data_IF_160938303858
#
_entry.id   IF_160938303858
#
_cell.length_a   1.000
_cell.length_b   1.000
_cell.length_c   1.000
_cell.angle_alpha   90.00
_cell.angle_beta   90.00
_cell.angle_gamma   90.00
#
_symmetry.space_group_name_H-M   'P 1'
#
loop_
_entity.id
_entity.type
_entity.pdbx_description
1 polymer ?
#
# COMPACT_ATOMS: atom_id res chain seq x y z
N UNK A 1 13.03 35.33 11.38
CA UNK A 1 14.29 34.17 11.57
C UNK A 1 13.28 33.17 12.46
N UNK A 2 13.14 32.30 11.40
CA UNK A 2 12.85 30.79 11.91
C UNK A 2 13.41 30.19 13.01
N UNK A 3 13.01 30.35 14.86
CA UNK A 3 13.58 29.62 15.37
C UNK A 3 13.80 28.11 14.98
N UNK A 4 15.02 28.13 14.88
CA UNK A 4 15.15 25.87 14.97
C UNK A 4 14.93 25.32 15.78
N UNK A 5 13.78 24.36 16.16
CA UNK A 5 13.84 23.87 17.53
C UNK A 5 14.97 22.99 17.29
N UNK A 6 15.56 22.50 18.82
CA UNK A 6 16.31 21.20 18.83
C UNK A 6 15.85 19.88 17.89
N UNK A 7 16.91 19.71 17.35
CA UNK A 7 16.61 18.17 16.28
C UNK A 7 15.82 17.08 17.09
N UNK A 8 15.04 16.32 16.35
CA UNK A 8 13.88 15.78 16.44
C UNK A 8 14.54 13.97 16.81
N UNK A 9 14.88 13.36 18.09
CA UNK A 9 15.33 11.84 18.04
C UNK A 9 14.49 11.04 17.36
N UNK A 10 15.08 9.95 16.73
CA UNK A 10 14.19 8.70 16.01
C UNK A 10 14.61 7.66 16.94
N UNK A 11 13.60 6.98 17.93
CA UNK A 11 13.33 5.95 18.59
C UNK A 11 12.89 4.64 17.85
N UNK A 12 14.16 3.97 17.49
CA UNK A 12 14.43 2.68 17.08
C UNK A 12 13.10 1.67 17.98
N UNK A 13 12.35 1.07 17.65
CA UNK A 13 11.22 -0.10 18.45
C UNK A 13 12.58 -1.43 18.28
N UNK A 14 12.70 -2.00 19.15
CA UNK A 14 12.89 -3.90 19.13
C UNK A 14 13.24 -4.38 17.93
N UNK A 15 14.03 -4.86 17.02
CA UNK A 15 14.06 -5.33 16.08
C UNK A 15 13.64 -6.58 16.22
N UNK A 16 14.04 -7.42 17.43
CA UNK A 16 14.03 -8.95 17.52
C UNK A 16 14.31 -9.36 18.96
N UNK A 17 13.03 -9.99 19.16
CA UNK A 17 13.83 -11.20 20.64
C UNK A 17 14.70 -11.56 21.40
N UNK A 18 16.09 -10.70 21.56
CA UNK A 18 17.38 -11.02 21.90
C UNK A 18 17.66 -11.75 23.17
N UNK A 19 17.26 -11.01 23.71
CA UNK A 19 18.03 -11.10 25.44
C UNK A 19 16.86 -10.85 26.44
N UNK A 20 16.34 -11.41 27.40
CA UNK A 20 16.23 -10.74 28.79
C UNK A 20 17.10 -9.52 29.08
N UNK A 21 15.79 -7.98 30.00
CA UNK A 21 16.88 -7.29 30.04
C UNK A 21 17.10 -7.55 31.46
N UNK A 22 16.64 -8.33 32.33
CA UNK A 22 17.19 -8.92 33.71
C UNK A 22 18.57 -9.56 33.88
N UNK A 23 18.01 -11.12 33.19
CA UNK A 23 19.02 -11.93 33.72
C UNK A 23 19.75 -12.35 32.46
N UNK A 24 19.81 -11.76 31.18
CA UNK A 24 20.23 -12.21 29.64
C UNK A 24 19.79 -13.48 28.84
N UNK A 25 19.03 -14.26 29.60
CA UNK A 25 18.20 -15.22 28.89
C UNK A 25 17.70 -15.11 27.47
N UNK A 26 18.01 -16.37 26.59
CA UNK A 26 17.79 -16.09 25.45
C UNK A 26 16.21 -16.91 25.26
N UNK A 27 15.94 -17.31 25.83
CA UNK A 27 14.42 -17.94 26.02
C UNK A 27 13.17 -17.45 26.37
N UNK A 28 11.98 -18.34 26.28
CA UNK A 28 10.87 -17.83 26.39
C UNK A 28 10.67 -15.88 26.48
N UNK A 29 11.27 -15.58 26.06
CA UNK A 29 10.98 -14.68 25.69
C UNK A 29 9.87 -13.84 25.29
N UNK A 30 9.22 -12.42 26.09
CA UNK A 30 8.23 -11.96 26.19
C UNK A 30 8.78 -10.90 26.07
N UNK A 31 7.24 -9.74 25.77
CA UNK A 31 7.51 -7.98 26.01
C UNK A 31 6.66 -7.60 27.14
N UNK A 32 6.89 -7.09 27.86
CA UNK A 32 6.25 -5.97 28.38
C UNK A 32 4.77 -5.80 28.08
N UNK A 33 3.91 -6.42 29.00
CA UNK A 33 2.51 -6.30 28.30
C UNK A 33 1.78 -4.90 28.49
N UNK A 34 2.06 -3.79 28.78
CA UNK A 34 2.24 -2.89 28.83
C UNK A 34 2.99 -1.73 27.44
N UNK A 35 4.34 -1.66 27.64
CA UNK A 35 4.92 -0.67 26.79
C UNK A 35 5.25 -1.37 25.18
N UNK A 36 5.34 -2.86 25.79
CA UNK A 36 5.86 -3.52 24.35
C UNK A 36 7.21 -3.52 24.05
N UNK A 37 8.46 -2.65 25.14
CA UNK A 37 9.47 -2.19 24.72
C UNK A 37 10.60 -2.34 25.16
N UNK A 38 10.34 -3.54 26.17
CA UNK A 38 11.05 -4.67 26.72
C UNK A 38 11.12 -5.47 26.92
N UNK A 39 12.33 -6.55 27.07
CA UNK A 39 12.19 -8.04 27.01
C UNK A 39 12.18 -9.02 28.43
N UNK A 40 11.43 -10.42 28.72
CA UNK A 40 11.54 -10.57 29.94
C UNK A 40 11.22 -12.22 29.65
N UNK A 41 12.46 -12.80 29.55
CA UNK A 41 12.47 -14.42 29.44
C UNK A 41 10.63 -14.98 30.94
N UNK A 42 10.62 -13.74 32.37
CA UNK A 42 9.41 -14.51 33.19
C UNK A 42 8.97 -13.18 34.13
N UNK A 43 7.89 -13.38 34.15
CA UNK A 43 7.40 -12.40 35.52
C UNK A 43 8.06 -12.23 36.57
N UNK A 44 9.15 -12.73 36.79
CA UNK A 44 9.85 -12.99 38.04
C UNK A 44 11.17 -11.79 37.83
N UNK A 45 11.39 -11.91 36.30
CA UNK A 45 12.67 -11.12 35.97
C UNK A 45 11.84 -9.18 35.55
N UNK A 46 10.61 -9.77 35.30
CA UNK A 46 9.68 -8.09 35.13
C UNK A 46 9.70 -7.39 36.39
N UNK A 47 8.74 -8.42 37.30
CA UNK A 47 9.44 -7.77 38.58
C UNK A 47 10.59 -7.14 39.77
N UNK A 48 11.19 -8.04 39.16
CA UNK A 48 12.95 -7.50 39.36
C UNK A 48 13.62 -6.73 38.93
N UNK A 49 12.36 -6.19 37.55
CA UNK A 49 13.12 -4.85 36.95
C UNK A 49 12.72 -3.87 36.63
N UNK A 50 11.53 -4.09 37.82
CA UNK A 50 10.18 -3.26 37.53
C UNK A 50 10.69 -1.64 38.55
N UNK A 51 11.36 -1.55 39.01
CA UNK A 51 12.02 -0.45 40.02
C UNK A 51 12.66 0.77 38.97
N UNK A 52 13.46 -0.07 38.18
CA UNK A 52 14.28 0.47 36.74
C UNK A 52 13.34 1.26 35.60
N UNK A 53 11.95 0.22 35.23
CA UNK A 53 11.63 0.02 33.99
C UNK A 53 10.08 0.63 34.23
N UNK A 54 9.43 0.70 35.36
CA UNK A 54 8.34 1.27 35.71
C UNK A 54 8.21 2.91 35.53
N UNK A 55 9.38 4.17 35.53
CA UNK A 55 9.49 5.28 35.20
C UNK A 55 8.98 5.42 33.84
N UNK A 56 9.73 4.52 32.34
CA UNK A 56 9.46 4.63 30.89
C UNK A 56 8.59 3.95 30.79
N UNK A 57 7.83 3.26 31.46
CA UNK A 57 6.09 2.24 31.28
C UNK A 57 5.29 2.43 30.59
N UNK A 58 4.54 1.92 29.79
CA UNK A 58 3.09 2.88 29.97
C UNK A 58 3.37 4.10 29.12
N UNK A 59 4.01 4.53 28.56
CA UNK A 59 4.41 5.84 28.01
C UNK A 59 4.23 5.95 26.51
N UNK A 60 4.11 4.47 25.81
CA UNK A 60 3.59 4.28 24.63
C UNK A 60 2.10 3.79 24.21
N UNK A 61 1.66 4.92 23.45
CA UNK A 61 0.17 4.51 22.00
C UNK A 61 0.42 3.25 21.29
N UNK A 62 -0.21 2.01 21.16
CA UNK A 62 0.34 1.38 20.71
C UNK A 62 -1.28 1.33 19.13
N UNK A 63 -0.69 1.82 18.24
CA UNK A 63 -1.56 1.50 17.03
C UNK A 63 -1.49 0.33 16.26
N UNK A 64 -2.96 -0.33 16.30
CA UNK A 64 -3.28 -1.60 15.35
C UNK A 64 -2.91 -0.85 13.97
N UNK A 65 -2.10 -1.67 13.11
CA UNK A 65 -1.72 -1.14 11.63
C UNK A 65 -3.48 -2.11 11.16
N UNK A 66 -3.63 -3.07 11.24
CA UNK A 66 -4.78 -2.87 10.26
C UNK A 66 -6.21 -2.09 10.92
N UNK A 67 -6.23 -1.26 11.50
CA UNK A 67 -7.16 -0.54 12.18
C UNK A 67 -6.49 1.06 11.06
N UNK A 68 -5.27 1.16 10.41
CA UNK A 68 -4.61 2.38 10.53
C UNK A 68 -4.52 2.38 9.25
N UNK A 69 -4.00 1.29 8.20
CA UNK A 69 -3.50 1.32 6.93
C UNK A 69 -4.42 2.19 6.41
N UNK A 70 -5.83 2.41 6.49
CA UNK A 70 -6.67 3.24 5.82
C UNK A 70 -6.10 4.87 5.80
N UNK A 71 -5.85 4.90 7.13
CA UNK A 71 -5.08 6.50 6.28
C UNK A 71 -4.08 6.26 6.00
N UNK A 72 -3.19 5.38 5.39
CA UNK A 72 -1.81 5.55 4.40
C UNK A 72 -2.41 5.45 2.82
N UNK A 73 -3.46 4.44 2.77
CA UNK A 73 -4.14 4.31 1.48
C UNK A 73 -4.61 5.89 1.23
N UNK A 74 -5.32 6.23 2.31
CA UNK A 74 -5.95 8.33 1.48
C UNK A 74 -4.50 8.83 1.78
N UNK A 75 -3.60 8.70 2.15
CA UNK A 75 -2.18 9.88 2.13
C UNK A 75 -1.89 9.06 0.44
N UNK A 76 -1.40 8.01 0.01
CA UNK A 76 -1.38 7.63 -1.62
C UNK A 76 -2.71 8.36 -2.41
N UNK A 77 -3.62 8.44 -2.19
CA UNK A 77 -4.39 8.74 -3.19
C UNK A 77 -4.85 10.37 -3.44
N UNK A 78 -4.43 10.89 -1.87
CA UNK A 78 -4.55 12.56 -2.25
C UNK A 78 -3.40 12.75 -2.41
N UNK A 79 -2.25 11.97 -2.61
CA UNK A 79 -0.90 12.45 -3.43
C UNK A 79 -1.50 12.04 -5.41
N UNK A 80 -1.85 11.58 -5.71
CA UNK A 80 -2.28 11.16 -6.83
C UNK A 80 -3.42 12.07 -7.33
N UNK A 81 -4.06 12.44 -6.31
CA UNK A 81 -5.08 14.05 -6.93
C UNK A 81 -4.24 15.47 -6.54
N UNK A 82 -2.81 15.46 -6.53
CA UNK A 82 -2.23 16.29 -6.43
C UNK A 82 -1.90 17.06 -8.00
N UNK A 83 -2.05 18.67 -7.92
CA UNK A 83 -1.67 19.35 -9.17
C UNK A 83 -0.78 19.35 -9.67
N UNK A 84 0.50 18.98 -8.41
CA UNK A 84 1.62 18.95 -9.03
C UNK A 84 2.70 17.40 -9.83
N UNK A 85 1.65 16.48 -9.87
CA UNK A 85 1.43 15.43 -10.27
C UNK A 85 1.80 15.83 -11.68
N UNK A 86 2.45 15.10 -12.79
CA UNK A 86 2.85 15.08 -14.28
C UNK A 86 1.15 14.30 -14.73
N UNK A 87 0.46 15.06 -15.45
CA UNK A 87 -0.52 14.37 -16.12
C UNK A 87 -0.63 13.84 -17.06
N UNK A 88 -1.22 12.49 -17.01
CA UNK A 88 -0.22 11.36 -17.74
C UNK A 88 -1.20 11.91 -19.21
N UNK A 89 -0.86 11.45 -20.12
CA UNK A 89 -1.14 12.02 -21.24
C UNK A 89 -2.35 11.46 -21.96
N UNK A 90 -2.52 10.29 -22.08
CA UNK A 90 -4.05 9.84 -22.01
C UNK A 90 -4.93 10.80 -21.51
N UNK A 91 -4.62 11.34 -20.39
CA UNK A 91 -6.09 12.11 -19.88
C UNK A 91 -5.79 13.95 -20.50
N UNK A 92 -5.19 14.04 -21.87
CA UNK A 92 -4.87 14.98 -22.29
C UNK A 92 -5.52 14.93 -23.82
N UNK A 93 -5.47 13.91 -24.38
CA UNK A 93 -6.45 13.32 -25.47
C UNK A 93 -7.87 12.52 -25.73
N UNK A 94 -8.20 12.70 -26.96
CA UNK A 94 -9.65 12.05 -26.46
C UNK A 94 -9.42 10.53 -26.82
N UNK A 95 -9.84 9.70 -26.20
CA UNK A 95 -10.18 8.19 -26.24
C UNK A 95 -11.10 7.97 -27.44
N UNK A 96 -10.35 7.16 -28.75
CA UNK A 96 -11.03 7.31 -30.14
C UNK A 96 -11.87 5.61 -30.13
N UNK A 97 -10.97 5.04 -29.30
CA UNK A 97 -11.79 3.39 -29.43
C UNK A 97 -12.43 2.87 -28.42
N UNK A 98 -12.93 1.54 -27.83
CA UNK A 98 -13.46 1.53 -26.51
C UNK A 98 -12.50 1.01 -26.15
N UNK A 99 -11.56 0.80 -25.08
CA UNK A 99 -11.28 -0.16 -24.26
C UNK A 99 -11.82 -0.66 -22.83
N UNK A 100 -12.79 -1.20 -23.59
CA UNK A 100 -13.67 -1.70 -22.36
C UNK A 100 -13.26 -3.11 -21.72
N UNK A 101 -13.46 -3.61 -20.33
CA UNK A 101 -12.68 -4.64 -19.76
C UNK A 101 -12.87 -5.94 -20.45
N UNK A 102 -13.53 -6.07 -21.54
CA UNK A 102 -13.62 -7.17 -22.48
C UNK A 102 -12.67 -7.20 -23.80
N UNK A 103 -12.47 -5.68 -24.07
CA UNK A 103 -11.18 -5.56 -25.35
C UNK A 103 -10.14 -6.12 -24.54
N UNK A 104 -9.36 -7.45 -25.80
CA UNK A 104 -8.61 -8.27 -25.62
C UNK A 104 -7.46 -7.44 -25.49
N UNK A 105 -6.36 -7.69 -25.11
CA UNK A 105 -4.75 -7.04 -25.16
C UNK A 105 -4.24 -7.11 -26.34
N UNK A 106 -3.61 -6.34 -27.00
CA UNK A 106 -2.67 -6.69 -28.33
C UNK A 106 -1.15 -6.68 -27.69
N UNK A 107 -0.52 -7.13 -28.52
CA UNK A 107 0.86 -7.49 -28.92
C UNK A 107 1.42 -6.32 -29.57
N UNK A 108 2.29 -5.89 -29.17
CA UNK A 108 3.27 -4.49 -29.94
C UNK A 108 4.25 -5.09 -29.99
N UNK A 109 5.35 -4.00 -31.34
CA UNK A 109 6.24 -4.76 -31.75
C UNK A 109 7.53 -4.78 -30.69
N UNK A 110 7.70 -4.24 -29.43
CA UNK A 110 8.28 -4.96 -28.57
C UNK A 110 7.95 -5.89 -27.29
N UNK A 111 7.50 -6.36 -27.55
CA UNK A 111 6.71 -7.76 -26.85
C UNK A 111 5.73 -6.94 -25.73
N UNK A 112 5.42 -6.09 -25.39
CA UNK A 112 4.48 -5.66 -24.68
C UNK A 112 3.06 -5.68 -24.94
N UNK A 113 2.45 -6.62 -24.33
CA UNK A 113 1.05 -6.92 -24.60
C UNK A 113 -0.27 -6.40 -23.61
N UNK A 114 -1.12 -5.57 -23.56
CA UNK A 114 -1.85 -4.99 -22.79
C UNK A 114 -3.11 -4.29 -23.33
N UNK A 115 -4.12 -4.05 -23.08
CA UNK A 115 -5.55 -3.44 -23.95
C UNK A 115 -5.16 -2.08 -23.64
N UNK A 116 -5.35 -1.85 -25.27
CA UNK A 116 -5.11 -0.52 -26.11
C UNK A 116 -6.17 0.82 -26.04
N UNK A 117 -5.83 1.55 -25.58
CA UNK A 117 -6.28 3.17 -25.50
C UNK A 117 -5.64 4.06 -26.33
N UNK A 118 -6.71 4.18 -27.33
CA UNK A 118 -6.20 5.09 -28.81
C UNK A 118 -6.34 6.37 -28.82
N UNK A 119 -5.64 7.24 -28.66
CA UNK A 119 -5.65 8.46 -28.33
C UNK A 119 -5.80 9.29 -29.79
N UNK A 120 -6.79 10.06 -29.57
CA UNK A 120 -7.25 10.88 -30.59
C UNK A 120 -6.36 12.64 -30.66
N UNK A 121 -7.24 13.16 -30.98
CA UNK A 121 -6.85 14.66 -30.57
C UNK A 121 -6.78 15.52 -29.20
N UNK A 122 -5.75 16.08 -29.42
CA UNK A 122 -5.52 16.73 -27.77
C UNK A 122 -7.36 17.69 -27.69
N UNK A 123 -7.15 17.32 -26.20
CA UNK A 123 -7.94 18.20 -25.39
C UNK A 123 -8.20 19.47 -25.19
N UNK A 124 -9.08 20.54 -24.80
CA UNK A 124 -8.90 21.60 -23.87
C UNK A 124 -9.72 21.86 -23.09
N UNK A 125 -10.50 20.83 -22.78
CA UNK A 125 -11.05 20.34 -21.51
C UNK A 125 -10.61 19.39 -20.82
N UNK A 126 -11.15 19.05 -19.28
CA UNK A 126 -10.60 17.92 -18.37
C UNK A 126 -11.31 16.79 -18.98
N UNK A 127 -10.01 15.99 -18.77
CA UNK A 127 -10.60 14.49 -18.80
C UNK A 127 -12.10 14.44 -17.81
N UNK A 128 -12.62 13.16 -18.49
CA UNK A 128 -13.68 12.34 -17.87
C UNK A 128 -14.63 12.90 -18.38
N UNK A 129 -15.11 13.81 -19.34
CA UNK A 129 -16.20 14.33 -20.17
C UNK A 129 -16.66 13.52 -20.96
N UNK A 130 -17.74 13.58 -21.68
CA UNK A 130 -18.38 12.47 -23.25
C UNK A 130 -17.18 13.34 -24.44
N UNK A 131 -16.62 14.13 -24.14
CA UNK A 131 -15.55 14.76 -25.03
C UNK A 131 -14.18 13.94 -24.89
N UNK A 132 -14.02 13.56 -23.78
CA UNK A 132 -13.21 12.42 -23.23
C UNK A 132 -12.76 11.16 -24.20
N UNK A 133 -13.94 10.37 -23.79
CA UNK A 133 -14.08 9.79 -24.32
C UNK A 133 -15.91 9.01 -24.86
N UNK A 134 -16.19 8.97 -26.24
CA UNK A 134 -17.30 10.12 -26.45
C UNK A 134 -17.81 8.30 -26.40
N UNK A 135 -17.58 7.09 -26.77
CA UNK A 135 -17.70 6.00 -27.29
C UNK A 135 -18.02 5.27 -25.61
N UNK A 136 -17.99 5.29 -24.30
CA UNK A 136 -17.71 4.80 -23.27
C UNK A 136 -19.12 5.09 -22.85
N UNK A 137 -19.51 2.80 -22.60
CA UNK A 137 -20.83 2.43 -22.46
C UNK A 137 -21.33 3.20 -21.39
N UNK A 138 -20.71 3.77 -20.25
CA UNK A 138 -21.32 4.55 -19.52
C UNK A 138 -20.06 5.25 -18.80
N UNK A 139 -21.06 6.26 -17.32
CA UNK A 139 -20.32 6.89 -16.71
C UNK A 139 -19.34 6.50 -15.89
N UNK A 140 -20.11 5.38 -15.23
CA UNK A 140 -19.41 4.25 -14.78
C UNK A 140 -17.82 3.85 -15.07
N UNK A 141 -17.96 3.35 -16.48
CA UNK A 141 -16.85 2.77 -17.08
C UNK A 141 -15.46 3.79 -17.28
N UNK A 142 -16.41 4.91 -17.63
CA UNK A 142 -15.48 5.86 -17.56
C UNK A 142 -14.86 6.45 -16.66
N UNK A 143 -15.25 6.80 -15.60
CA UNK A 143 -14.49 7.06 -14.48
C UNK A 143 -13.83 6.44 -13.70
N UNK A 144 -13.85 4.98 -14.28
CA UNK A 144 -13.57 3.82 -13.25
C UNK A 144 -11.59 3.69 -14.18
N UNK A 145 -11.89 3.99 -15.55
CA UNK A 145 -10.54 3.95 -16.82
C UNK A 145 -10.05 5.36 -16.32
N UNK A 146 -10.24 6.73 -16.34
CA UNK A 146 -9.94 7.91 -15.54
C UNK A 146 -9.59 7.50 -14.25
N UNK A 147 -9.69 7.14 -13.64
CA UNK A 147 -9.46 7.01 -12.06
C UNK A 147 -8.14 5.87 -12.55
N UNK A 148 -7.98 5.07 -13.18
CA UNK A 148 -7.15 4.10 -13.45
C UNK A 148 -5.65 4.96 -13.86
N UNK A 149 -5.99 5.66 -15.11
CA UNK A 149 -4.78 6.28 -15.77
C UNK A 149 -4.22 7.78 -14.19
N UNK A 150 -5.04 8.10 -13.99
CA UNK A 150 -5.08 9.22 -13.00
C UNK A 150 -4.19 8.83 -11.89
N UNK A 151 -4.09 7.33 -11.85
CA UNK A 151 -2.88 6.45 -10.39
C UNK A 151 -1.82 5.60 -10.72
N UNK A 152 -1.42 6.11 -12.40
CA UNK A 152 -0.18 5.41 -12.88
C UNK A 152 1.06 6.35 -12.69
N UNK A 153 2.30 5.70 -12.44
CA UNK A 153 3.33 6.28 -12.47
C UNK A 153 3.81 7.44 -10.88
N UNK A 154 4.67 7.71 -10.87
CA UNK A 154 4.85 8.49 -9.08
C UNK A 154 4.70 7.41 -7.82
N UNK A 155 5.05 6.18 -8.24
CA UNK A 155 4.03 5.40 -6.95
C UNK A 155 5.59 5.11 -5.96
N UNK A 156 6.58 5.38 -6.57
CA UNK A 156 8.03 5.26 -5.61
C UNK A 156 8.48 6.49 -4.91
N UNK A 157 7.76 7.54 -5.30
CA UNK A 157 7.88 8.79 -4.42
C UNK A 157 6.44 8.86 -3.15
N UNK A 158 5.41 8.48 -3.91
CA UNK A 158 4.37 8.90 -2.83
C UNK A 158 4.76 8.04 -1.64
N UNK A 159 5.00 6.22 -2.08
CA UNK A 159 5.30 5.67 -0.72
C UNK A 159 6.07 5.84 -0.05
N UNK A 160 7.17 6.41 -0.57
CA UNK A 160 8.04 7.45 0.29
C UNK A 160 7.80 8.67 0.81
N UNK A 161 7.45 9.18 0.37
CA UNK A 161 6.70 10.34 1.11
C UNK A 161 6.04 9.50 2.40
N UNK A 162 5.11 8.84 2.09
CA UNK A 162 4.20 8.20 3.50
C UNK A 162 5.24 7.50 4.48
N UNK A 163 6.20 6.89 3.82
CA UNK A 163 7.10 6.01 5.18
C UNK A 163 7.92 7.28 6.00
N UNK A 164 8.53 8.34 5.09
CA UNK A 164 8.92 9.14 5.84
C UNK A 164 8.10 10.27 6.69
N UNK A 165 6.91 10.59 6.16
CA UNK A 165 6.19 10.91 7.33
C UNK A 165 5.79 9.84 8.39
N UNK A 166 5.49 8.72 8.09
CA UNK A 166 5.32 7.63 9.85
C UNK A 166 6.56 7.48 10.40
N UNK A 167 7.85 7.54 10.15
CA UNK A 167 9.11 7.86 10.45
C UNK A 167 9.24 8.95 11.31
N UNK A 168 9.31 10.25 10.72
CA UNK A 168 9.39 11.30 11.30
C UNK A 168 8.10 11.47 12.30
N UNK A 169 6.70 11.54 12.24
CA UNK A 169 5.87 11.88 13.07
C UNK A 169 5.36 10.70 14.27
N UNK A 170 5.71 9.20 14.20
CA UNK A 170 5.13 8.23 14.98
C UNK A 170 6.60 8.16 16.07
N UNK A 171 8.02 7.89 14.95
CA UNK A 171 9.17 7.24 15.22
C UNK A 171 9.99 8.43 16.04
N UNK A 172 10.16 9.74 15.84
CA UNK A 172 10.71 10.33 16.77
C UNK A 172 9.80 10.92 17.99
N UNK A 173 10.48 11.48 19.29
CA UNK A 173 9.31 12.14 19.99
C UNK A 173 9.54 13.43 19.97
N UNK A 174 8.45 14.29 20.10
CA UNK A 174 8.41 15.56 20.32
C UNK A 174 7.96 16.18 21.93
N UNK A 175 7.11 14.99 22.92
CA UNK A 175 6.37 14.85 23.49
C UNK A 175 6.97 13.61 24.48
N UNK A 176 6.35 13.80 25.57
CA UNK A 176 6.18 13.02 26.81
C UNK A 176 5.61 11.67 26.51
N UNK A 177 5.14 10.91 25.44
CA UNK A 177 4.24 9.98 24.95
C UNK A 177 4.98 9.68 23.75
N UNK A 178 5.38 8.61 23.37
CA UNK A 178 5.48 7.85 22.18
C UNK A 178 4.51 7.07 21.32
N UNK A 179 4.16 6.93 20.41
CA UNK A 179 3.44 6.29 19.37
C UNK A 179 4.15 4.84 18.45
N UNK A 180 3.42 3.61 18.43
CA UNK A 180 3.86 2.96 17.92
C UNK A 180 2.91 2.22 17.08
N UNK A 181 3.18 1.59 16.07
CA UNK A 181 2.37 0.52 15.24
C UNK A 181 2.67 -0.59 16.08
N UNK A 182 1.55 -1.63 15.75
CA UNK A 182 1.80 -2.91 16.20
C UNK A 182 0.54 -3.58 15.07
N UNK A 183 0.58 -4.80 14.74
CA UNK A 183 0.30 -5.57 14.00
C UNK A 183 -0.54 -6.81 15.25
N UNK A 184 -1.60 -6.52 15.27
CA UNK A 184 -2.66 -7.67 16.48
C UNK A 184 -1.94 -7.57 18.37
N UNK A 185 -1.04 -8.48 18.44
CA UNK A 185 -0.35 -8.40 19.52
C UNK A 185 1.01 -7.87 19.74
N UNK A 186 1.48 -7.87 18.58
CA UNK A 186 3.27 -8.12 17.65
C UNK A 186 3.73 -6.76 17.54
N UNK A 187 4.38 -5.53 17.94
CA UNK A 187 4.83 -4.48 18.06
C UNK A 187 5.86 -4.80 16.50
N UNK A 188 5.33 -3.42 15.50
CA UNK A 188 6.12 -2.91 13.81
C UNK A 188 7.44 -3.23 14.69
N UNK A 189 8.69 -4.01 14.29
CA UNK A 189 9.71 -3.49 14.37
C UNK A 189 10.74 -3.03 12.89
N UNK A 190 10.43 -3.06 12.19
CA UNK A 190 10.74 -2.57 10.95
C UNK A 190 9.14 -2.07 10.15
N UNK A 191 9.95 -1.56 8.99
CA UNK A 191 9.13 -0.85 8.05
C UNK A 191 10.03 -0.12 6.48
N UNK A 192 9.24 -0.30 5.66
CA UNK A 192 10.18 0.31 4.22
C UNK A 192 9.48 -0.41 2.84
N UNK A 193 10.02 0.16 1.58
CA UNK A 193 9.54 -0.29 0.50
C UNK A 193 10.27 -1.16 0.12
N UNK A 194 9.36 -2.19 -0.42
CA UNK A 194 10.07 -3.14 -1.30
C UNK A 194 9.43 -2.72 -3.16
N UNK A 195 10.34 -3.56 -3.66
CA UNK A 195 10.43 -3.44 -5.26
C UNK A 195 10.45 -5.08 -5.80
N UNK A 196 9.86 -5.37 -6.94
CA UNK A 196 9.53 -6.54 -7.20
C UNK A 196 8.46 -6.66 -8.79
N UNK A 197 7.52 -7.82 -8.87
CA UNK A 197 6.70 -7.76 -10.07
C UNK A 197 5.60 -8.16 -8.92
N UNK A 198 4.35 -7.41 -9.71
CA UNK A 198 3.07 -7.65 -9.30
C UNK A 198 2.52 -9.12 -10.46
N UNK A 199 1.62 -9.95 -9.81
CA UNK A 199 1.12 -10.80 -11.44
C UNK A 199 -0.01 -10.50 -11.54
N UNK A 200 0.20 -9.62 -13.12
CA UNK A 200 -0.83 -8.69 -13.56
C UNK A 200 -0.86 -9.19 -14.57
N UNK A 201 -2.29 -9.87 -15.30
CA UNK A 201 -2.89 -10.65 -16.88
C UNK A 201 -2.44 -9.05 -17.97
N UNK A 202 -2.62 -9.23 -19.15
CA UNK A 202 -2.34 -8.11 -20.30
C UNK A 202 -3.62 -8.09 -20.10
N UNK A 203 -4.65 -8.58 -19.73
CA UNK A 203 -6.03 -7.38 -20.11
C UNK A 203 -6.19 -6.59 -19.19
N UNK A 204 -4.86 -6.84 -18.02
CA UNK A 204 -5.51 -5.80 -16.94
C UNK A 204 -4.46 -4.50 -17.17
N UNK A 205 -3.22 -4.29 -18.04
CA UNK A 205 -2.02 -3.90 -18.63
C UNK A 205 -2.99 -2.84 -19.23
N UNK A 206 -2.68 -1.46 -19.35
CA UNK A 206 -2.80 -0.21 -20.33
C UNK A 206 -1.82 -0.27 -21.51
N UNK A 207 -2.09 -0.03 -22.35
CA UNK A 207 -1.19 0.56 -23.64
C UNK A 207 -1.67 1.66 -24.32
N UNK A 208 -0.88 2.78 -24.68
CA UNK A 208 -1.67 3.89 -24.71
C UNK A 208 -0.94 3.81 -26.79
N UNK A 209 -1.72 4.60 -27.42
CA UNK A 209 -1.20 4.44 -28.60
C UNK A 209 -1.80 6.04 -29.75
N UNK A 210 -0.83 6.60 -29.75
CA UNK A 210 -1.17 7.99 -30.21
C UNK A 210 -0.95 7.87 -31.81
N UNK A 211 -2.43 8.49 -32.49
CA UNK A 211 -2.70 8.71 -33.67
C UNK A 211 -2.13 9.73 -34.35
N UNK A 212 -1.71 11.06 -33.92
CA UNK A 212 -1.23 12.16 -34.53
C UNK A 212 0.83 11.48 -34.87
N UNK A 213 1.19 10.87 -34.37
CA UNK A 213 2.24 10.93 -34.45
C UNK A 213 2.82 9.05 -34.48
N UNK A 214 1.68 7.99 -34.00
CA UNK A 214 1.72 6.40 -34.51
C UNK A 214 2.97 6.21 -33.48
N UNK A 215 3.56 6.83 -32.34
CA UNK A 215 3.70 6.66 -30.93
C UNK A 215 2.72 5.39 -30.20
N UNK A 216 3.79 4.90 -29.50
CA UNK A 216 2.76 4.07 -28.45
C UNK A 216 3.98 4.23 -27.11
N UNK A 217 3.28 3.81 -25.88
CA UNK A 217 3.61 4.22 -24.44
C UNK A 217 3.16 3.04 -23.83
N UNK A 218 3.72 2.67 -22.92
CA UNK A 218 3.27 1.45 -21.68
C UNK A 218 2.55 2.62 -20.55
N UNK A 219 1.17 1.61 -20.21
CA UNK A 219 0.85 2.19 -18.73
C UNK A 219 1.46 1.88 -17.56
N UNK A 220 1.26 1.45 -16.72
CA UNK A 220 2.31 1.06 -15.41
C UNK A 220 2.89 -0.14 -15.48
N UNK A 221 4.74 -0.50 -15.48
CA UNK A 221 5.03 -1.36 -15.53
C UNK A 221 4.68 -2.75 -14.42
N UNK A 222 3.84 -3.83 -14.29
CA UNK A 222 3.95 -4.73 -12.99
C UNK A 222 5.15 -5.36 -12.87
N UNK A 223 6.15 -5.48 -13.77
CA UNK A 223 7.76 -5.91 -13.45
C UNK A 223 8.40 -4.69 -12.52
N UNK A 224 8.03 -4.05 -12.62
CA UNK A 224 8.52 -2.63 -12.01
C UNK A 224 7.89 -2.18 -10.34
N UNK A 225 7.06 -3.08 -9.90
CA UNK A 225 5.89 -2.68 -8.88
C UNK A 225 6.36 -1.99 -7.31
N UNK A 226 6.07 -1.14 -6.90
CA UNK A 226 6.63 -1.54 -5.48
C UNK A 226 5.01 -1.01 -4.17
N UNK A 227 5.62 -1.78 -2.98
CA UNK A 227 4.41 -1.50 -1.93
C UNK A 227 5.34 -1.18 -0.76
N UNK A 228 4.27 -0.77 0.12
CA UNK A 228 4.61 -1.43 1.68
C UNK A 228 4.96 -2.50 2.87
N UNK A 229 6.33 -2.65 3.25
CA UNK A 229 6.22 -3.34 4.08
C UNK A 229 6.48 -3.53 5.46
N UNK A 230 5.67 -4.25 6.22
CA UNK A 230 5.62 -4.18 7.69
C UNK A 230 6.37 -5.32 8.34
N UNK A 231 7.28 -5.37 9.16
CA UNK A 231 7.81 -6.84 10.13
C UNK A 231 7.88 -6.39 11.26
N UNK A 232 6.72 -7.19 11.93
CA UNK A 232 6.72 -7.46 13.36
C UNK A 232 8.22 -8.21 14.12
N UNK A 233 8.25 -7.56 15.60
CA UNK A 233 10.03 -8.18 15.81
C UNK A 233 9.32 -9.65 16.02
N UNK A 234 8.24 -10.27 16.06
CA UNK A 234 8.31 -12.17 15.71
C UNK A 234 8.67 -12.15 14.39
N UNK A 235 9.18 -11.84 13.32
CA UNK A 235 9.32 -11.90 11.76
C UNK A 235 7.87 -12.02 10.82
N UNK A 236 6.78 -11.67 11.60
CA UNK A 236 5.85 -12.02 10.69
C UNK A 236 5.59 -10.55 9.76
N UNK A 237 5.17 -10.80 8.60
CA UNK A 237 5.27 -9.62 7.31
C UNK A 237 3.80 -9.58 7.16
N UNK A 238 4.03 -7.86 6.93
CA UNK A 238 2.34 -7.44 6.70
C UNK A 238 2.63 -6.61 5.39
N UNK A 239 1.70 -6.35 4.19
CA UNK A 239 2.18 -5.60 2.94
C UNK A 239 1.13 -5.21 2.75
N UNK A 240 1.00 -3.85 2.20
CA UNK A 240 0.20 -2.42 2.09
C UNK A 240 0.46 -2.48 0.33
N UNK A 241 -0.12 -2.83 -0.34
CA UNK A 241 -0.12 -2.57 -1.81
C UNK A 241 -1.41 -1.21 -2.00
N UNK A 242 -0.83 -0.24 -2.48
CA UNK A 242 -2.14 1.28 -2.95
C UNK A 242 -1.76 1.41 -4.60
N UNK A 243 -0.99 0.55 -5.32
CA UNK A 243 -0.70 0.64 -6.55
C UNK A 243 -1.48 -0.63 -7.54
N UNK A 244 -1.90 -1.45 -6.77
CA UNK A 244 -2.65 -2.45 -7.92
C UNK A 244 -3.80 -2.06 -8.41
N UNK A 245 -4.51 -0.85 -7.98
CA UNK A 245 -5.69 -0.37 -8.75
C UNK A 245 -5.33 0.08 -10.49
N UNK A 246 -4.28 0.29 -10.77
CA UNK A 246 -3.84 0.53 -12.23
C UNK A 246 -4.10 -0.72 -13.10
N UNK A 247 -3.83 -1.65 -12.21
CA UNK A 247 -3.90 -3.31 -12.67
C UNK A 247 -5.09 -3.98 -12.75
N UNK A 248 -6.31 -2.91 -12.94
CA UNK A 248 -7.42 -3.39 -12.13
C UNK A 248 -8.11 -4.37 -11.17
N UNK A 249 -6.86 -4.15 -10.26
CA UNK A 249 -7.33 -4.78 -8.93
C UNK A 249 -8.33 -3.87 -7.95
N UNK A 250 -9.43 -4.08 -8.23
CA UNK A 250 -9.88 -2.91 -7.44
C UNK A 250 -10.51 -2.89 -6.09
N UNK A 251 -9.68 -3.31 -4.82
CA UNK A 251 -10.02 -3.29 -3.74
C UNK A 251 -9.80 -1.92 -2.95
N UNK A 252 -11.01 -1.14 -2.28
CA UNK A 252 -10.61 0.14 -2.03
C UNK A 252 -11.33 0.02 -0.39
N UNK A 253 -11.07 1.22 -0.10
CA UNK A 253 -11.17 1.72 1.45
C UNK A 253 -12.03 2.44 1.44
N UNK A 254 -13.57 2.45 1.70
CA UNK A 254 -14.72 3.15 1.42
C UNK A 254 -14.49 4.44 2.93
N UNK A 255 -15.07 5.79 2.69
CA UNK A 255 -15.09 6.38 3.68
C UNK A 255 -13.76 6.98 4.05
N UNK A 256 -12.71 7.51 3.07
CA UNK A 256 -11.85 8.26 3.36
C UNK A 256 -11.85 9.87 3.74
N UNK A 257 -12.85 10.34 3.52
CA UNK A 257 -13.30 11.44 4.80
C UNK A 257 -13.01 11.12 5.98
N UNK A 258 -13.14 10.00 6.97
CA UNK A 258 -13.00 9.68 7.82
C UNK A 258 -11.38 9.97 8.39
N UNK A 259 -10.70 9.23 7.52
CA UNK A 259 -9.44 9.07 7.66
C UNK A 259 -8.54 10.55 7.57
N UNK A 260 -8.62 11.27 6.98
CA UNK A 260 -7.99 12.44 6.43
C UNK A 260 -9.03 13.80 6.97
N UNK A 261 -8.25 15.06 7.19
CA UNK A 261 -8.88 16.19 7.71
C UNK A 261 -9.90 16.70 6.07
N UNK A 262 -10.72 17.18 6.01
CA UNK A 262 -11.53 17.85 5.13
C UNK A 262 -10.83 18.92 4.32
N UNK A 263 -9.48 18.76 4.38
CA UNK A 263 -9.31 19.75 3.74
C UNK A 263 -9.36 20.35 2.09
N UNK A 264 -9.97 19.00 1.37
CA UNK A 264 -9.46 18.90 0.12
C UNK A 264 -10.72 17.94 -0.54
N UNK A 265 -11.18 17.92 -1.61
CA UNK A 265 -12.39 17.04 -2.19
C UNK A 265 -11.36 16.35 -2.62
N UNK A 266 -12.02 14.88 -1.91
CA UNK A 266 -10.70 13.15 -1.88
C UNK A 266 -11.90 12.54 -2.86
N UNK A 267 -11.26 11.89 -3.36
CA UNK A 267 -12.19 10.48 -3.74
C UNK A 267 -12.97 9.75 -2.75
N UNK A 268 -14.49 9.10 -2.24
CA UNK A 268 -15.07 8.65 -1.55
C UNK A 268 -14.25 7.54 -1.33
N UNK A 269 -13.51 6.80 -2.38
CA UNK A 269 -12.72 5.57 -2.38
C UNK A 269 -11.07 5.72 -2.07
N UNK A 270 -10.46 4.83 -1.35
CA UNK A 270 -8.98 4.95 -1.73
C UNK A 270 -8.41 3.45 -2.30
N UNK A 271 -7.58 3.10 -3.38
CA UNK A 271 -6.99 1.82 -3.13
C UNK A 271 -5.81 1.31 -2.13
N UNK A 272 -6.59 0.11 -1.45
CA UNK A 272 -5.63 -0.72 -1.03
C UNK A 272 -5.92 -1.95 -1.00
N UNK A 273 -4.67 -2.85 -1.22
CA UNK A 273 -4.54 -4.35 -1.27
C UNK A 273 -3.40 -4.81 0.04
N UNK A 274 -4.47 -4.88 1.27
CA UNK A 274 -3.64 -4.79 2.72
C UNK A 274 -3.60 -6.73 2.80
N UNK A 275 -2.42 -7.33 2.76
CA UNK A 275 -2.05 -8.86 2.75
C UNK A 275 -1.33 -8.64 3.82
N UNK A 276 -2.29 -9.37 5.14
CA UNK A 276 -2.06 -9.66 6.16
C UNK A 276 -2.16 -11.21 6.30
N UNK A 277 -2.04 -11.84 7.31
CA UNK A 277 -1.34 -13.19 7.75
C UNK A 277 -2.63 -14.20 7.20
N UNK A 278 -3.98 -13.50 7.13
CA UNK A 278 -5.20 -14.38 6.52
C UNK A 278 -5.00 -14.09 5.25
N UNK A 279 -4.89 -13.30 4.66
CA UNK A 279 -4.81 -13.06 3.34
C UNK A 279 -3.79 -14.11 2.40
N UNK A 280 -2.85 -13.49 3.09
CA UNK A 280 -1.67 -14.30 3.01
C UNK A 280 -1.81 -16.27 2.56
N UNK A 281 -2.55 -16.73 3.60
CA UNK A 281 -2.63 -18.15 4.15
C UNK A 281 -3.67 -18.47 2.90
N UNK A 282 -4.49 -17.60 2.12
CA UNK A 282 -5.69 -17.83 1.66
C UNK A 282 -5.65 -17.25 -0.10
N UNK A 283 -4.68 -16.94 -0.03
CA UNK A 283 -5.04 -16.15 -1.41
C UNK A 283 -3.23 -16.69 -2.21
N UNK A 284 -3.57 -16.91 -3.78
CA UNK A 284 -1.39 -16.96 -4.60
C UNK A 284 -1.14 -16.01 -4.38
N UNK A 285 0.04 -16.27 -4.17
CA UNK A 285 1.61 -14.91 -4.26
C UNK A 285 0.86 -13.96 -5.62
N UNK A 286 0.68 -12.83 -5.19
CA UNK A 286 0.65 -12.21 -6.17
C UNK A 286 1.96 -11.16 -6.37
N UNK A 287 2.70 -11.14 -5.63
CA UNK A 287 3.74 -10.20 -5.60
C UNK A 287 5.07 -11.34 -5.55
N UNK A 288 6.22 -10.98 -6.58
CA UNK A 288 7.63 -11.21 -6.66
C UNK A 288 8.67 -10.58 -6.50
N UNK A 289 8.86 -10.20 -4.83
CA UNK A 289 10.03 -9.09 -4.30
C UNK A 289 11.29 -9.96 -4.97
N UNK A 290 11.98 -8.65 -5.49
CA UNK A 290 13.17 -8.72 -5.66
C UNK A 290 14.46 -7.40 -5.49
N UNK A 291 13.33 -7.11 -4.13
CA UNK A 291 14.66 -5.83 -3.26
C UNK A 291 13.46 -5.37 -2.63
N UNK A 292 14.31 -5.04 -1.52
CA UNK A 292 13.68 -3.73 -0.32
C UNK A 292 14.78 -3.51 0.38
N UNK A 293 14.05 -2.17 1.07
CA UNK A 293 15.26 -1.32 1.62
C UNK A 293 14.37 -0.63 2.60
N UNK A 294 14.73 -0.93 4.16
CA UNK A 294 14.45 -0.61 5.49
C UNK A 294 14.22 1.18 5.48
N UNK A 295 13.14 1.98 5.52
CA UNK A 295 13.22 3.47 5.98
C UNK A 295 13.38 3.41 7.42
N UNK A 296 12.88 2.47 7.94
CA UNK A 296 12.88 2.97 9.46
C UNK A 296 14.47 2.97 9.85
N UNK A 297 15.31 1.72 9.67
CA UNK A 297 16.40 1.67 9.93
C UNK A 297 17.77 2.72 9.26
N UNK A 298 17.06 3.22 8.18
CA UNK A 298 18.52 3.75 7.30
C UNK A 298 18.93 5.03 8.09
N UNK A 299 20.16 4.89 8.42
CA UNK A 299 20.63 5.88 9.23
C UNK A 299 20.80 7.16 8.44
N UNK A 300 21.00 7.19 7.42
CA UNK A 300 20.70 8.66 7.09
C UNK A 300 19.74 9.38 6.51
N UNK A 301 18.20 8.63 6.21
CA UNK A 301 16.64 8.76 6.61
C UNK A 301 16.20 8.87 7.73
N UNK A 302 16.80 8.29 8.95
CA UNK A 302 16.72 9.07 10.36
C UNK A 302 17.98 10.29 10.30
N UNK A 303 18.74 10.52 10.24
CA UNK A 303 19.14 11.78 10.08
C UNK A 303 18.99 13.05 9.70
N UNK A 304 18.56 12.65 8.67
CA UNK A 304 16.92 13.79 7.32
C UNK A 304 15.95 14.25 8.29
N UNK A 305 15.33 13.38 8.99
CA UNK A 305 13.86 12.80 9.80
C UNK A 305 13.91 14.02 10.71
N UNK A 306 15.47 14.07 11.73
CA UNK A 306 15.01 14.76 13.17
C UNK A 306 15.26 16.35 12.53
N UNK A 307 14.86 16.75 11.25
CA UNK A 307 14.89 18.08 10.85
C UNK A 307 13.86 18.65 10.69
N UNK A 308 12.68 17.36 10.24
CA UNK A 308 11.39 17.68 9.93
C UNK A 308 10.18 18.53 10.30
N UNK A 309 10.58 19.06 11.54
CA UNK A 309 9.65 20.09 11.97
C UNK A 309 9.19 21.65 11.37
N UNK A 310 10.53 21.89 10.87
CA UNK A 310 10.21 22.72 9.75
C UNK A 310 10.31 22.84 8.27
N UNK A 311 9.89 20.79 7.83
CA UNK A 311 9.81 20.52 7.01
C UNK A 311 11.31 19.93 5.86
N UNK A 312 11.34 20.25 4.71
CA UNK A 312 12.49 19.21 4.15
C UNK A 312 13.51 20.26 3.26
N UNK A 313 14.52 20.76 3.68
CA UNK A 313 15.40 21.65 2.39
C UNK A 313 15.53 20.71 1.76
N UNK A 314 16.83 21.17 0.27
CA UNK A 314 16.86 20.85 -1.04
C UNK A 314 17.95 19.56 -0.59
N UNK A 315 18.67 19.63 0.65
CA UNK A 315 19.53 18.47 0.81
C UNK A 315 19.01 17.19 1.55
N UNK A 316 17.74 17.15 1.91
CA UNK A 316 17.35 16.32 2.43
C UNK A 316 16.43 15.71 1.65
N UNK A 317 15.58 16.15 0.65
CA UNK A 317 15.38 15.66 -0.45
C UNK A 317 16.62 14.98 -1.56
N UNK A 318 17.42 15.28 -1.84
CA UNK A 318 18.38 14.34 -1.88
C UNK A 318 19.20 13.14 -1.64
N UNK A 319 18.65 13.27 -0.22
CA UNK A 319 18.91 11.63 0.61
C UNK A 319 17.55 10.79 0.31
N UNK A 320 16.20 11.77 -0.08
CA UNK A 320 15.24 10.65 -0.51
C UNK A 320 15.42 10.39 -1.85
N UNK A 321 15.62 11.34 -2.82
CA UNK A 321 16.44 10.87 -3.90
C UNK A 321 17.23 9.34 -4.46
N UNK A 322 18.41 9.82 -3.21
CA UNK A 322 19.36 9.02 -3.52
C UNK A 322 18.74 7.50 -2.91
N UNK A 323 17.93 7.34 -1.76
CA UNK A 323 16.80 5.98 -1.42
C UNK A 323 16.29 5.97 -2.55
N UNK A 324 15.53 6.60 -3.27
CA UNK A 324 14.88 6.34 -4.32
C UNK A 324 15.66 5.75 -5.36
N UNK A 325 16.66 6.34 -5.51
CA UNK A 325 17.88 5.83 -7.02
C UNK A 325 18.30 4.47 -6.84
N UNK A 326 18.75 4.14 -5.55
CA UNK A 326 19.02 2.77 -5.44
C UNK A 326 17.89 1.98 -4.75
N UNK A 327 17.18 2.07 -4.52
CA UNK A 327 15.63 0.95 -4.30
C UNK A 327 15.60 0.62 -6.08
N UNK A 328 15.06 1.80 -6.50
CA UNK A 328 14.65 1.35 -7.89
C UNK A 328 15.79 0.98 -8.90
N UNK A 329 17.46 1.17 -8.58
CA UNK A 329 18.45 0.30 -9.70
C UNK A 329 18.24 1.85 -10.99
N UNK A 330 17.44 3.25 -10.90
CA UNK A 330 17.35 3.74 -12.00
C UNK A 330 17.57 5.65 -11.19
N UNK A 331 17.76 6.47 -12.57
CA UNK A 331 18.06 7.42 -12.01
C UNK A 331 16.74 7.96 -11.47
N UNK A 332 16.36 9.02 -10.48
CA UNK A 332 15.05 9.81 -10.29
C UNK A 332 15.36 10.97 -11.28
N UNK A 333 14.13 11.30 -11.54
CA UNK A 333 14.24 12.56 -12.60
C UNK A 333 13.70 13.58 -11.52
N UNK A 334 14.15 15.30 -11.82
CA UNK A 334 13.75 16.03 -10.97
C UNK A 334 12.81 16.20 -10.33
N UNK A 335 11.41 16.09 -11.28
CA UNK A 335 10.37 15.88 -10.94
C UNK A 335 9.72 14.57 -10.08
N UNK A 336 10.24 13.40 -10.04
CA UNK A 336 9.88 12.50 -9.33
C UNK A 336 10.47 12.69 -7.35
N UNK A 337 12.10 14.15 -7.37
CA UNK A 337 12.79 14.53 -6.19
C UNK A 337 11.81 15.42 -6.03
N UNK A 338 11.24 16.13 -6.34
CA UNK A 338 10.84 16.73 -5.89
C UNK A 338 9.33 16.84 -5.30
N UNK A 339 8.32 15.92 -6.01
CA UNK A 339 7.25 15.11 -5.92
C UNK A 339 7.25 14.38 -4.39
N UNK A 340 8.49 13.60 -4.12
CA UNK A 340 8.87 12.98 -3.04
C UNK A 340 8.87 14.26 -1.75
N UNK A 341 9.93 15.00 -1.82
CA UNK A 341 9.83 16.50 -0.88
C UNK A 341 8.82 16.92 -0.73
N UNK A 342 7.87 17.59 -1.29
CA UNK A 342 6.69 17.67 -1.10
C UNK A 342 5.15 17.34 -0.71
N UNK A 343 5.63 15.96 -0.81
CA UNK A 343 4.48 14.99 -0.61
C UNK A 343 4.92 14.29 0.88
N UNK A 344 6.16 14.10 1.55
CA UNK A 344 6.72 13.94 2.34
C UNK A 344 6.30 14.85 3.52
N UNK A 345 6.73 16.66 3.01
CA UNK A 345 6.04 17.44 4.34
C UNK A 345 4.13 17.50 3.67
N UNK A 346 3.70 17.63 2.84
CA UNK A 346 2.31 17.56 3.39
C UNK A 346 1.96 16.21 4.37
N UNK A 347 2.39 15.02 4.21
CA UNK A 347 2.25 13.64 4.58
C UNK A 347 2.53 13.86 6.50
N UNK A 348 3.80 14.63 6.45
CA UNK A 348 4.29 15.24 8.15
C UNK A 348 2.63 15.65 9.05
N UNK A 349 2.02 16.96 7.80
CA UNK A 349 1.33 17.74 8.46
C UNK A 349 0.27 17.00 8.76
N UNK A 350 -0.62 15.77 7.87
CA UNK A 350 -1.66 15.17 8.45
C UNK A 350 -1.17 14.34 9.47
N UNK A 351 0.13 13.47 9.43
CA UNK A 351 0.16 12.51 10.33
C UNK A 351 0.55 13.25 11.60
N UNK A 352 0.77 14.45 12.04
CA UNK A 352 0.86 15.13 12.86
C UNK A 352 -0.39 15.78 13.86
N UNK A 353 -1.51 16.06 12.60
CA UNK A 353 -2.45 16.25 13.27
C UNK A 353 -3.05 15.08 13.62
N UNK A 354 -3.37 13.56 12.85
CA UNK A 354 -3.64 12.59 13.34
C UNK A 354 -3.13 12.37 14.63
N UNK A 355 -1.95 12.20 14.64
CA UNK A 355 -1.53 11.89 16.11
C UNK A 355 -1.86 12.89 17.16
N UNK A 356 -1.48 13.92 17.02
CA UNK A 356 -2.06 15.06 17.79
C UNK A 356 -3.39 15.15 18.76
N UNK A 357 -4.65 14.96 17.41
CA UNK A 357 -5.75 14.94 17.80
C UNK A 357 -6.29 13.57 18.25
N UNK A 358 -5.37 11.94 17.87
CA UNK A 358 -5.85 10.97 17.79
C UNK A 358 -6.87 10.49 17.62
N UNK A 359 -7.07 10.86 15.92
CA UNK A 359 -8.18 10.60 15.48
C UNK A 359 -8.42 9.29 15.18
N UNK A 360 -7.28 8.01 15.00
CA UNK A 360 -7.52 6.84 14.89
C UNK A 360 -8.16 5.88 16.27
N UNK A 361 -8.78 6.38 17.16
CA UNK A 361 -8.94 5.91 18.20
C UNK A 361 -10.69 6.01 17.86
N UNK A 362 -11.04 6.66 17.34
CA UNK A 362 -12.62 6.50 16.42
C UNK A 362 -12.54 5.93 15.36
N UNK A 363 -11.47 5.49 14.91
CA UNK A 363 -11.97 4.67 13.10
C UNK A 363 -12.23 3.38 13.49
N UNK A 364 -12.46 2.71 12.72
CA UNK A 364 -13.27 1.25 12.40
C UNK A 364 -12.19 0.49 12.84
N UNK A 365 -12.16 -0.55 13.69
CA UNK A 365 -11.16 -1.70 13.62
C UNK A 365 -10.99 -2.67 12.77
N UNK A 366 -12.24 -2.88 11.61
CA UNK A 366 -12.13 -3.46 10.38
C UNK A 366 -12.92 -2.43 9.40
N UNK A 367 -11.61 -1.90 8.95
CA UNK A 367 -12.04 -0.94 7.68
C UNK A 367 -13.09 -1.14 7.16
N UNK A 368 -13.74 -0.34 6.53
CA UNK A 368 -15.05 -0.86 5.38
C UNK A 368 -14.00 -1.19 3.44
N UNK A 369 -14.59 -1.97 3.50
CA UNK A 369 -13.80 -2.65 2.18
C UNK A 369 -15.07 -2.52 0.63
N UNK A 370 -14.73 -1.73 -0.40
CA UNK A 370 -15.51 -1.75 -1.69
C UNK A 370 -14.58 -2.49 -2.76
N UNK A 371 -15.91 -3.14 -3.59
CA UNK A 371 -14.65 -3.73 -4.84
C UNK A 371 -15.49 -2.62 -5.85
N UNK A 372 -14.46 -1.77 -6.35
CA UNK A 372 -15.53 -1.20 -7.38
C UNK A 372 -14.92 -2.25 -8.99
N UNK A 373 -15.89 -2.81 -8.99
CA UNK A 373 -16.34 -3.56 -10.27
C UNK A 373 -16.48 -2.97 -11.61
N UNK A 374 -16.01 -3.53 -12.54
CA UNK A 374 -16.19 -2.94 -14.20
C UNK A 374 -17.98 -3.38 -14.14
N UNK A 375 -18.72 -2.40 -14.94
CA UNK A 375 -19.75 -2.24 -15.63
C UNK A 375 -19.82 -3.55 -16.61
N UNK A 376 -20.67 -4.64 -16.19
CA UNK A 376 -21.26 -5.26 -16.66
C UNK A 376 -20.77 -6.90 -16.05
N UNK A 377 -20.02 -6.81 -14.97
CA UNK A 377 -18.98 -7.60 -14.14
C UNK A 377 -20.56 -7.80 -13.09
N UNK A 378 -21.66 -8.41 -12.73
CA UNK A 378 -21.96 -8.62 -11.98
C UNK A 378 -22.09 -9.84 -11.05
N UNK A 379 -21.07 -9.50 -9.88
CA UNK A 379 -21.24 -10.56 -8.98
C UNK A 379 -22.54 -11.30 -8.51
N UNK A 380 -22.99 -10.36 -8.55
CA UNK A 380 -24.80 -10.96 -8.28
C UNK A 380 -25.44 -11.98 -9.56
N UNK A 381 -24.55 -12.72 -10.57
CA UNK A 381 -24.67 -14.14 -10.80
C UNK A 381 -24.91 -15.48 -9.76
N UNK A 382 -25.81 -15.40 -9.11
CA UNK A 382 -25.93 -16.23 -7.24
C UNK A 382 -25.70 -17.72 -7.93
N UNK A 383 -25.57 -17.72 -9.29
CA UNK A 383 -24.96 -18.97 -9.85
C UNK A 383 -23.53 -18.97 -10.86
N UNK A 384 -22.68 -18.13 -10.03
CA UNK A 384 -21.59 -18.67 -10.48
C UNK A 384 -20.34 -19.43 -9.98
N UNK A 385 -20.85 -20.27 -9.25
CA UNK A 385 -20.65 -20.87 -7.86
C UNK A 385 -19.11 -21.10 -7.45
N UNK A 386 -19.27 -19.21 -6.53
CA UNK A 386 -18.02 -19.34 -5.42
C UNK A 386 -18.61 -19.50 -4.36
N UNK A 387 -19.75 -19.62 -4.06
CA UNK A 387 -20.16 -20.49 -3.03
C UNK A 387 -19.86 -21.78 -2.39
N UNK A 388 -20.34 -22.55 -4.01
CA UNK A 388 -19.28 -23.82 -3.61
C UNK A 388 -18.25 -23.91 -3.73
N UNK A 389 -17.43 -23.25 -4.21
CA UNK A 389 -15.99 -23.03 -4.97
C UNK A 389 -15.53 -22.83 -3.40
N UNK A 390 -15.87 -22.23 -2.69
CA UNK A 390 -15.67 -21.27 -0.94
C UNK A 390 -15.51 -22.68 0.03
N UNK A 391 -17.02 -23.38 -0.60
CA UNK A 391 -17.05 -24.82 0.45
C UNK A 391 -16.17 -25.84 0.52
N UNK A 392 -16.16 -26.12 -1.09
CA UNK A 392 -15.21 -27.67 -1.39
C UNK A 392 -14.07 -26.61 -0.73
N UNK A 393 -13.17 -25.97 -1.07
CA UNK A 393 -12.23 -25.13 -0.79
C UNK A 393 -11.60 -25.19 1.02
N UNK A 394 -12.58 -25.12 2.02
CA UNK A 394 -12.46 -25.48 3.17
C UNK A 394 -12.47 -26.88 3.53
N UNK A 395 -13.33 -27.41 2.82
CA UNK A 395 -13.29 -29.30 2.97
C UNK A 395 -12.09 -29.22 2.30
N UNK A 396 -11.41 -29.17 1.48
CA UNK A 396 -9.83 -30.15 0.64
C UNK A 396 -8.76 -29.19 2.05
N UNK A 397 -8.79 -27.88 2.18
CA UNK A 397 -7.98 -27.57 2.78
C UNK A 397 -8.26 -28.64 4.68
N UNK A 398 -9.26 -28.85 5.24
CA UNK A 398 -9.34 -29.79 6.02
C UNK A 398 -8.47 -30.98 5.70
N UNK A 399 -8.78 -31.61 4.62
CA UNK A 399 -8.38 -33.03 4.11
C UNK A 399 -6.94 -32.76 3.76
N UNK A 400 -6.14 -32.14 3.34
CA UNK A 400 -4.89 -31.73 2.96
C UNK A 400 -4.42 -31.22 4.44
N UNK A 401 -4.77 -31.06 5.36
CA UNK A 401 -3.97 -30.91 6.54
C UNK A 401 -4.34 -32.44 7.45
N UNK A 402 -5.15 -33.18 7.41
CA UNK A 402 -5.20 -34.58 7.87
C UNK A 402 -4.01 -35.30 6.90
N UNK A 403 -3.46 -35.08 5.93
CA UNK A 403 -2.69 -35.86 5.21
C UNK A 403 -3.38 -36.56 4.21
N UNK A 404 -4.80 -36.09 4.13
CA UNK A 404 -6.10 -37.37 3.08
C UNK A 404 -6.35 -36.41 1.62
N UNK A 405 -5.75 -35.60 1.60
CA UNK A 405 -5.67 -34.77 -0.15
C UNK A 405 -4.35 -33.89 -0.47
N UNK A 406 -3.96 -34.61 -1.46
CA UNK A 406 -2.85 -33.97 -2.25
C UNK A 406 -2.99 -32.54 -3.66
N UNK A 407 -2.35 -32.23 -4.05
CA UNK A 407 -2.35 -31.06 -4.82
C UNK A 407 -1.72 -29.64 -4.65
N UNK A 408 -1.91 -28.56 -5.69
CA UNK A 408 -2.07 -27.74 -5.63
C UNK A 408 -3.46 -27.03 -5.34
N UNK A 409 -3.57 -26.14 -5.12
CA UNK A 409 -4.79 -24.80 -5.04
C UNK A 409 -5.47 -24.86 -6.60
N UNK A 410 -4.38 -24.87 -7.82
CA UNK A 410 -4.63 -24.40 -8.59
C UNK A 410 -5.76 -25.63 -9.42
N UNK A 411 -4.48 -26.70 -8.99
CA UNK A 411 -5.11 -28.29 -9.47
C UNK A 411 -6.78 -28.60 -9.01
N UNK A 412 -7.27 -28.22 -8.06
CA UNK A 412 -8.00 -28.35 -7.09
C UNK A 412 -9.47 -27.70 -7.48
N UNK A 413 -9.06 -26.67 -7.74
CA UNK A 413 -9.94 -25.48 -8.08
C UNK A 413 -10.29 -26.37 -9.44
N UNK A 414 -9.60 -26.68 -10.89
CA UNK A 414 -10.06 -26.75 -11.99
C UNK A 414 -10.65 -28.53 -11.58
N UNK A 415 -10.13 -29.35 -11.03
CA UNK A 415 -10.75 -30.65 -11.27
C UNK A 415 -12.25 -30.05 -10.30
N UNK A 416 -12.82 -29.45 -9.57
CA UNK A 416 -14.08 -28.84 -8.96
C UNK A 416 -15.00 -27.50 -9.98
N UNK A 417 -14.16 -27.63 -10.78
CA UNK A 417 -14.83 -26.54 -11.56
C UNK A 417 -15.13 -27.47 -12.45
N UNK A 418 -14.57 -28.37 -13.18
CA UNK A 418 -15.12 -29.32 -13.99
C UNK A 418 -16.24 -29.97 -13.67
N UNK A 419 -16.23 -30.35 -12.40
CA UNK A 419 -17.30 -31.65 -11.65
C UNK A 419 -18.29 -30.20 -11.72
N UNK A 420 -18.24 -28.92 -11.27
CA UNK A 420 -19.66 -28.60 -10.76
C UNK A 420 -20.08 -27.92 -12.21
N UNK A 421 -19.15 -27.75 -13.41
CA UNK A 421 -19.78 -27.81 -14.47
C UNK A 421 -20.64 -28.61 -15.19
N UNK A 422 -20.27 -29.87 -14.70
CA UNK A 422 -20.48 -31.19 -15.32
C UNK A 422 -22.44 -31.21 -14.39
N UNK A 423 -22.06 -30.87 -13.78
CA UNK A 423 -23.22 -31.03 -12.57
C UNK A 423 -24.59 -29.90 -13.00
N UNK A 424 -24.09 -28.45 -13.53
CA UNK A 424 -24.61 -27.86 -14.33
C UNK A 424 -25.38 -27.97 -15.71
N UNK A 425 -24.65 -29.07 -16.21
CA UNK A 425 -25.68 -29.47 -17.15
C UNK A 425 -26.44 -30.75 -17.51
N UNK A 426 -26.54 -31.29 -16.18
CA UNK A 426 -27.58 -32.19 -15.93
C UNK A 426 -29.23 -31.69 -15.23
#
# INVERSE_FOLDING_TARGET
>A
MATTGPPRTVYLPLEKLDKCAKCSKKTDLRLCSSCSEQIYCSAQCQKADWGDHKPICGKTDKIDLASFYPFFACLVEASHLQGDKPIPHALSHQIVNNPHPQCPPVEFPDGWAGRPVILGDQLTTPPGGDEWWPSSPSLNVRGKLLRRIMREGSVLPILTAVCISLMAEMYTTTKKRRTRLRYKSSPISDFGIAMGSARVTNQDKLAYFRLSDGTFDHGQDPDKHYWIYFTTIRGEEILLDCAMFSFNMCLMINGTESYLPPLRPMSQFAPAFFRDRVIDANTPDMHTERKRMSILRSETLRQTVANSADGFTPVDVAVFTSFMQRLSNKKCTVKESELAGTYATLHCGFTRLCLQERRWEKWPATPELGIEQDPGESIDDPDDGSDAWFAHLKKWKKMKKAGKADGTMAQVHRAWRDEWEAAKRK
#
